data_IF_468019767514
#
_entry.id   IF_468019767514
#
_cell.length_a   1.000
_cell.length_b   1.000
_cell.length_c   1.000
_cell.angle_alpha   90.00
_cell.angle_beta   90.00
_cell.angle_gamma   90.00
#
_symmetry.space_group_name_H-M   'P 1'
#
loop_
_entity.id
_entity.type
_entity.pdbx_description
1 polymer ?
#
# COMPACT_ATOMS: atom_id res chain seq x y z
N UNK A 1 -8.65 37.00 4.71
CA UNK A 1 -8.71 35.76 5.79
C UNK A 1 -9.91 34.44 5.84
N UNK A 2 -10.67 34.83 4.74
CA UNK A 2 -12.12 33.88 5.51
C UNK A 2 -11.97 32.29 4.97
N UNK A 3 -11.49 31.93 4.29
CA UNK A 3 -11.26 30.79 3.03
C UNK A 3 -10.53 29.46 3.99
N UNK A 4 -9.52 30.09 4.23
CA UNK A 4 -8.56 29.09 4.72
C UNK A 4 -9.34 28.10 5.75
N UNK A 5 -9.99 28.57 7.40
CA UNK A 5 -10.39 28.09 7.96
C UNK A 5 -11.15 26.26 7.14
N UNK A 6 -11.66 26.54 6.22
CA UNK A 6 -12.85 25.78 5.55
C UNK A 6 -11.90 24.50 4.46
N UNK A 7 -10.99 25.37 4.04
CA UNK A 7 -10.40 24.82 2.82
C UNK A 7 -9.56 23.50 4.06
N UNK A 8 -9.02 23.70 4.51
CA UNK A 8 -7.83 22.86 6.00
C UNK A 8 -9.12 21.36 6.17
N UNK A 9 -9.87 21.51 6.80
CA UNK A 9 -11.41 20.00 7.04
C UNK A 9 -11.61 19.84 6.25
N UNK A 10 -12.09 20.42 4.77
CA UNK A 10 -12.42 19.50 3.88
C UNK A 10 -11.38 18.48 3.08
N UNK A 11 -10.23 19.52 3.05
CA UNK A 11 -9.22 18.34 2.58
C UNK A 11 -8.46 17.56 2.93
N UNK A 12 -8.42 17.52 4.50
CA UNK A 12 -8.43 16.80 5.51
C UNK A 12 -9.34 15.80 5.77
N UNK A 13 -10.57 15.91 5.67
CA UNK A 13 -11.88 14.88 5.30
C UNK A 13 -11.57 14.19 3.89
N UNK A 14 -11.62 14.16 2.96
CA UNK A 14 -10.99 13.75 1.55
C UNK A 14 -9.70 12.96 2.41
N UNK A 15 -8.74 13.29 2.43
CA UNK A 15 -7.46 12.53 2.48
C UNK A 15 -7.93 11.90 3.55
N UNK A 16 -8.31 11.82 5.04
CA UNK A 16 -8.19 10.79 5.76
C UNK A 16 -9.23 9.78 5.04
N UNK A 17 -10.31 9.92 4.58
CA UNK A 17 -11.13 8.98 4.10
C UNK A 17 -10.51 8.38 2.98
N UNK A 18 -9.62 8.58 2.13
CA UNK A 18 -8.46 7.77 1.36
C UNK A 18 -7.76 7.07 1.40
N UNK A 19 -7.15 7.38 2.76
CA UNK A 19 -6.23 7.09 3.55
C UNK A 19 -7.00 5.54 4.03
N UNK A 20 -7.81 5.71 4.92
CA UNK A 20 -8.63 5.13 5.45
C UNK A 20 -8.93 3.92 4.45
N UNK A 21 -9.36 3.91 3.45
CA UNK A 21 -9.41 2.88 2.22
C UNK A 21 -8.05 2.25 2.10
N UNK A 22 -7.36 3.28 1.56
CA UNK A 22 -5.74 2.50 1.29
C UNK A 22 -5.42 1.53 2.21
N UNK A 23 -5.19 2.04 3.54
CA UNK A 23 -5.36 0.86 4.94
C UNK A 23 -5.83 -0.60 4.81
N UNK A 24 -6.92 0.19 4.14
CA UNK A 24 -8.28 -1.06 4.65
C UNK A 24 -7.77 -2.41 3.31
N UNK A 25 -7.26 -1.98 2.08
CA UNK A 25 -6.59 -3.09 1.23
C UNK A 25 -5.61 -3.45 1.59
N UNK A 26 -4.92 -2.75 1.95
CA UNK A 26 -3.04 -3.37 2.60
C UNK A 26 -3.57 -4.85 3.86
N UNK A 27 -4.31 -3.98 4.46
CA UNK A 27 -4.77 -5.25 5.73
C UNK A 27 -5.40 -6.54 5.27
N UNK A 28 -6.86 -6.08 4.24
CA UNK A 28 -7.05 -6.84 3.36
C UNK A 28 -6.36 -8.01 2.47
N UNK A 29 -5.01 -7.13 2.18
CA UNK A 29 -4.71 -7.82 1.18
C UNK A 29 -3.62 -8.93 2.26
N UNK A 30 -2.83 -8.62 3.02
CA UNK A 30 -2.01 -9.35 4.18
C UNK A 30 -2.44 -10.62 4.98
N UNK A 31 -4.32 -9.99 5.03
CA UNK A 31 -5.07 -11.40 5.61
C UNK A 31 -5.23 -12.33 4.79
N UNK A 32 -5.27 -11.37 3.53
CA UNK A 32 -5.62 -12.93 2.70
C UNK A 32 -4.88 -13.14 1.99
N UNK A 33 -3.36 -13.01 1.98
CA UNK A 33 -1.89 -13.52 2.29
C UNK A 33 -1.68 -14.63 3.35
N UNK A 34 -1.93 -14.43 4.58
CA UNK A 34 -1.85 -15.13 5.77
C UNK A 34 -2.91 -16.04 5.86
N UNK A 35 -4.06 -15.69 5.57
CA UNK A 35 -4.87 -17.07 5.90
C UNK A 35 -6.14 -17.64 4.79
N UNK A 36 -6.18 -16.69 3.74
CA UNK A 36 -6.58 -16.88 2.61
C UNK A 36 -7.69 -15.84 2.23
N UNK A 37 -8.49 -16.14 0.76
CA UNK A 37 -9.09 -15.53 0.01
C UNK A 37 -10.71 -15.21 0.73
N UNK A 38 -10.91 -16.23 1.90
CA UNK A 38 -12.25 -16.51 2.71
C UNK A 38 -12.29 -15.64 3.64
N UNK A 39 -11.12 -14.89 4.27
CA UNK A 39 -11.01 -13.94 5.60
C UNK A 39 -11.05 -12.33 5.10
N UNK A 40 -11.79 -12.18 3.67
CA UNK A 40 -11.37 -11.00 2.92
C UNK A 40 -13.03 -10.32 3.26
N UNK A 41 -14.30 -10.92 3.78
CA UNK A 41 -15.12 -10.12 3.90
C UNK A 41 -14.98 -10.06 5.42
N UNK A 42 -14.95 -10.75 6.32
CA UNK A 42 -14.63 -11.02 7.52
C UNK A 42 -13.91 -9.63 8.08
N UNK A 43 -12.81 -9.43 7.35
CA UNK A 43 -11.98 -8.53 7.43
C UNK A 43 -12.33 -7.37 7.35
N UNK A 44 -12.96 -6.97 6.41
CA UNK A 44 -13.90 -5.33 5.88
C UNK A 44 -15.01 -5.01 7.11
N UNK A 45 -15.51 -6.04 7.27
CA UNK A 45 -16.24 -5.89 8.57
C UNK A 45 -16.22 -5.22 9.62
N UNK A 46 -14.57 -5.78 10.36
CA UNK A 46 -13.98 -5.74 11.22
C UNK A 46 -12.77 -4.32 11.05
N UNK A 47 -12.68 -3.96 9.82
CA UNK A 47 -12.49 -3.08 9.52
C UNK A 47 -13.29 -1.30 9.98
N UNK A 48 -14.29 -1.39 9.38
CA UNK A 48 -15.48 -0.76 10.08
C UNK A 48 -15.80 -0.47 11.10
N UNK A 49 -15.84 -1.99 11.97
CA UNK A 49 -15.83 -1.40 13.49
C UNK A 49 -14.66 -0.66 14.59
N UNK A 50 -13.41 -1.03 13.80
CA UNK A 50 -11.62 -0.83 13.87
C UNK A 50 -12.33 1.51 14.00
N UNK A 51 -11.96 1.15 12.73
CA UNK A 51 -12.34 2.83 12.17
C UNK A 51 -13.80 3.67 13.08
N UNK A 52 -14.53 3.12 13.42
CA UNK A 52 -15.73 3.54 14.42
C UNK A 52 -14.98 3.89 15.70
N UNK A 53 -14.26 2.79 16.42
CA UNK A 53 -13.93 2.91 17.85
C UNK A 53 -12.45 3.99 17.79
N UNK A 54 -11.51 4.43 16.33
CA UNK A 54 -10.84 5.07 16.45
C UNK A 54 -10.91 6.66 16.70
N UNK A 55 -12.40 6.67 16.76
CA UNK A 55 -13.31 7.98 16.63
C UNK A 55 -13.66 8.73 18.12
N UNK A 56 -13.48 7.21 19.03
CA UNK A 56 -13.71 7.41 20.23
C UNK A 56 -12.64 7.01 20.82
N UNK A 57 -11.53 6.41 20.97
CA UNK A 57 -10.36 6.13 21.39
C UNK A 57 -9.73 7.34 21.18
N UNK A 58 -8.81 7.16 22.90
CA UNK A 58 -7.62 8.61 22.89
C UNK A 58 -6.55 8.45 21.91
N UNK A 59 -6.25 9.86 21.27
CA UNK A 59 -5.34 9.85 20.38
C UNK A 59 -3.69 9.16 20.49
N UNK A 60 -3.59 9.52 21.98
CA UNK A 60 -2.28 9.08 21.98
C UNK A 60 -1.50 7.67 22.29
N UNK A 61 -2.81 6.80 22.63
CA UNK A 61 -3.19 5.19 22.37
C UNK A 61 -3.44 4.82 20.96
N UNK A 62 -4.26 5.86 19.86
CA UNK A 62 -3.87 5.12 18.54
C UNK A 62 -2.61 5.64 17.52
N UNK A 63 -2.14 6.57 18.48
CA UNK A 63 -0.66 6.77 17.67
C UNK A 63 0.36 5.94 18.04
N UNK A 64 0.36 5.82 19.19
CA UNK A 64 1.46 5.00 19.80
C UNK A 64 0.92 3.42 19.35
N UNK A 65 -0.10 2.70 19.30
CA UNK A 65 -0.12 1.78 18.37
C UNK A 65 -0.23 1.51 17.38
N UNK A 66 -0.27 2.77 16.76
CA UNK A 66 0.19 3.12 14.77
C UNK A 66 1.66 2.78 14.80
N UNK A 67 2.89 3.54 15.68
CA UNK A 67 3.96 3.39 15.90
C UNK A 67 4.53 2.31 15.35
N UNK A 68 3.82 1.07 16.85
CA UNK A 68 4.29 0.02 17.08
C UNK A 68 4.18 -0.63 16.16
N UNK A 69 2.98 -0.66 15.45
CA UNK A 69 2.51 -1.50 14.01
C UNK A 69 3.76 -1.47 13.12
N UNK A 70 3.56 0.21 12.81
CA UNK A 70 4.67 0.42 11.72
C UNK A 70 6.17 0.14 11.49
N UNK A 71 6.52 0.06 13.00
CA UNK A 71 7.35 -0.26 13.23
C UNK A 71 8.01 -1.96 12.74
N UNK A 72 6.56 -2.56 13.57
CA UNK A 72 6.85 -4.31 13.47
C UNK A 72 6.80 -4.64 11.74
N UNK A 73 5.97 -4.04 11.30
CA UNK A 73 6.59 -4.27 9.59
C UNK A 73 7.64 -3.80 8.74
N UNK A 74 7.75 -2.39 9.18
CA UNK A 74 9.01 -2.08 8.67
C UNK A 74 10.44 -2.93 9.28
N UNK A 75 10.17 -3.32 10.41
CA UNK A 75 11.64 -4.37 10.99
C UNK A 75 11.66 -5.33 9.41
N UNK A 76 11.21 -6.43 9.63
CA UNK A 76 11.44 -7.72 8.49
C UNK A 76 11.84 -6.84 7.13
N UNK A 77 11.00 -5.83 6.56
CA UNK A 77 10.82 -5.90 5.43
C UNK A 77 12.45 -4.93 5.30
N UNK A 78 12.63 -3.80 5.71
CA UNK A 78 14.21 -3.40 5.74
C UNK A 78 15.35 -4.32 5.60
N UNK A 79 15.23 -5.36 6.70
CA UNK A 79 16.29 -6.81 6.85
C UNK A 79 16.18 -7.28 5.58
N UNK A 80 15.14 -7.62 4.89
CA UNK A 80 14.73 -7.41 3.31
C UNK A 80 15.60 -7.71 2.56
N UNK A 81 15.27 -5.97 2.73
CA UNK A 81 15.44 -4.86 1.23
C UNK A 81 17.49 -5.26 1.55
N UNK A 82 18.22 -4.97 2.96
CA UNK A 82 19.26 -4.80 3.01
C UNK A 82 19.92 -6.36 2.20
N UNK A 83 19.38 -7.65 2.72
CA UNK A 83 19.80 -8.37 2.22
C UNK A 83 19.76 -9.06 0.80
N UNK A 84 18.40 -8.48 -0.07
CA UNK A 84 17.64 -8.62 -1.59
C UNK A 84 19.06 -7.08 -2.26
N UNK A 85 19.60 -6.40 -1.50
CA UNK A 85 20.11 -5.06 -2.38
C UNK A 85 20.88 -5.75 -3.26
N UNK A 86 21.79 -6.01 -3.14
CA UNK A 86 22.64 -7.08 -4.14
C UNK A 86 21.93 -7.59 -5.54
N UNK A 87 20.95 -8.06 -5.32
CA UNK A 87 20.33 -9.04 -6.32
C UNK A 87 19.59 -8.19 -6.91
N UNK A 88 19.05 -6.86 -6.40
CA UNK A 88 17.95 -5.81 -7.22
C UNK A 88 19.02 -5.42 -8.31
N UNK A 89 20.23 -5.07 -7.52
CA UNK A 89 21.21 -4.34 -8.41
C UNK A 89 21.83 -5.10 -9.27
N UNK A 90 21.68 -6.08 -9.30
CA UNK A 90 22.45 -7.31 -10.43
C UNK A 90 21.53 -7.64 -11.60
N UNK A 91 19.69 -7.37 -10.97
CA UNK A 91 18.71 -7.36 -11.63
C UNK A 91 18.41 -6.07 -12.41
N UNK A 92 18.94 -4.96 -12.10
CA UNK A 92 18.81 -4.31 -13.05
C UNK A 92 19.58 -3.67 -13.74
N UNK A 93 21.03 -4.16 -13.82
CA UNK A 93 21.73 -4.09 -14.76
C UNK A 93 22.02 -5.53 -15.73
N UNK A 94 21.18 -6.48 -15.37
CA UNK A 94 21.04 -7.33 -16.46
C UNK A 94 19.47 -6.68 -16.89
N UNK A 95 18.54 -6.01 -17.13
CA UNK A 95 17.71 -6.01 -17.64
C UNK A 95 18.15 -4.25 -18.41
N UNK A 96 19.15 -3.95 -18.37
CA UNK A 96 19.38 -2.80 -19.34
C UNK A 96 20.59 -3.00 -20.13
N UNK A 97 20.78 -4.44 -20.14
CA UNK A 97 21.75 -4.96 -21.11
C UNK A 97 21.20 -5.40 -22.29
N UNK A 98 20.91 -4.90 -23.20
CA UNK A 98 20.18 -5.17 -24.83
C UNK A 98 20.57 -6.57 -25.05
N UNK A 99 21.15 -7.23 -24.70
CA UNK A 99 21.80 -8.58 -25.39
C UNK A 99 21.18 -9.55 -24.08
N UNK A 100 21.25 -9.48 -22.95
CA UNK A 100 20.58 -10.13 -22.18
C UNK A 100 19.28 -10.02 -21.40
N UNK A 101 18.63 -8.99 -21.57
CA UNK A 101 17.22 -8.49 -21.48
C UNK A 101 16.39 -9.92 -21.88
N UNK A 102 15.25 -10.50 -20.81
CA UNK A 102 14.36 -11.17 -20.89
C UNK A 102 13.71 -9.62 -21.92
N UNK A 103 12.94 -9.87 -23.17
CA UNK A 103 11.83 -8.99 -23.62
C UNK A 103 10.97 -8.64 -22.57
N UNK A 104 10.89 -7.35 -22.39
CA UNK A 104 10.27 -6.65 -21.28
C UNK A 104 9.13 -6.69 -21.93
N UNK A 105 7.60 -7.56 -22.03
CA UNK A 105 7.04 -7.04 -23.20
C UNK A 105 6.25 -5.31 -22.73
N UNK A 106 6.37 -4.80 -23.14
CA UNK A 106 6.27 -3.29 -23.24
C UNK A 106 4.17 -3.17 -23.97
N UNK A 107 3.49 -3.64 -22.83
CA UNK A 107 2.08 -3.45 -23.28
C UNK A 107 2.15 -2.29 -23.87
N UNK A 108 2.73 -1.15 -24.19
CA UNK A 108 2.69 0.40 -24.77
C UNK A 108 2.79 -0.02 -25.84
N UNK A 109 3.30 -1.19 -26.65
CA UNK A 109 3.85 -1.07 -27.68
C UNK A 109 2.51 -2.59 -28.54
N UNK A 110 2.28 -3.06 -27.55
CA UNK A 110 1.03 -4.33 -28.05
C UNK A 110 -0.35 -3.16 -28.21
N UNK A 111 -0.29 -2.23 -27.56
CA UNK A 111 -2.00 -1.40 -28.11
C UNK A 111 -1.74 0.05 -29.04
N UNK A 112 -0.28 -0.03 -29.74
CA UNK A 112 -0.38 0.59 -30.54
C UNK A 112 -0.24 0.07 -31.85
N UNK A 113 -0.46 -1.71 -31.77
CA UNK A 113 -1.40 -1.96 -33.20
C UNK A 113 -3.04 -3.07 -32.58
N UNK A 114 -4.00 -2.44 -32.79
CA UNK A 114 -4.43 -3.05 -32.21
C UNK A 114 -5.71 -3.89 -33.54
N UNK A 115 -5.08 -3.68 -34.89
CA UNK A 115 -5.49 -4.25 -35.74
C UNK A 115 -4.52 -5.65 -36.89
N UNK A 116 -4.26 -6.52 -36.12
CA UNK A 116 -3.81 -7.57 -37.07
C UNK A 116 -3.85 -8.97 -35.90
N UNK A 117 -5.01 -9.29 -36.19
CA UNK A 117 -6.01 -10.84 -36.13
C UNK A 117 -7.07 -11.14 -36.88
#
# INVERSE_FOLDING_TARGET
PVIGPWIVPVALFFFAFTTIIGWSYYGEQAVTYLIGEWATHPFRYIWVVVVFLGTVAAADWLWLLGDIANASMAFPNLIAILALSGVVAAMHKSNGDPDKGHPVHDYREESRHPEQD
#
